data_IF_251160736613
#
_entry.id   IF_251160736613
#
_cell.length_a   1.000
_cell.length_b   1.000
_cell.length_c   1.000
_cell.angle_alpha   90.00
_cell.angle_beta   90.00
_cell.angle_gamma   90.00
#
_symmetry.space_group_name_H-M   'P 1'
#
loop_
_entity.id
_entity.type
_entity.pdbx_description
1 polymer ?
#
# COMPACT_ATOMS: atom_id res chain seq x y z
N UNK A 1 -5.95 -20.49 -3.28
CA UNK A 1 -4.91 -20.00 -3.76
C UNK A 1 -4.63 -19.83 -5.02
N UNK A 2 -3.94 -18.71 -5.75
CA UNK A 2 -3.23 -18.97 -7.11
C UNK A 2 -2.13 -20.25 -6.71
N UNK A 3 -1.40 -20.76 -7.34
CA UNK A 3 -0.25 -21.14 -7.32
C UNK A 3 0.55 -20.29 -7.62
N UNK A 4 2.41 -20.09 -7.24
CA UNK A 4 3.06 -19.61 -7.15
C UNK A 4 3.48 -19.52 -8.90
N UNK A 5 4.11 -18.00 -9.25
CA UNK A 5 4.50 -18.26 -10.56
C UNK A 5 6.27 -18.26 -10.76
N UNK A 6 6.33 -19.00 -11.27
CA UNK A 6 7.63 -19.74 -11.64
C UNK A 6 8.44 -18.61 -12.69
N UNK A 7 9.85 -17.44 -12.30
CA UNK A 7 10.07 -17.00 -13.23
C UNK A 7 11.61 -17.10 -13.47
N UNK A 8 12.54 -17.76 -14.40
CA UNK A 8 14.04 -17.73 -14.25
C UNK A 8 15.17 -17.34 -15.27
N UNK A 9 15.69 -16.87 -15.53
CA UNK A 9 16.85 -16.71 -16.36
C UNK A 9 17.98 -17.41 -16.59
N UNK A 10 19.11 -17.25 -16.49
CA UNK A 10 20.50 -18.23 -16.22
C UNK A 10 20.67 -18.70 -14.32
N UNK A 11 21.21 -17.35 -13.69
CA UNK A 11 21.29 -17.38 -12.21
C UNK A 11 20.24 -16.94 -11.60
N UNK A 12 18.91 -16.37 -12.23
CA UNK A 12 18.09 -16.17 -11.48
C UNK A 12 17.93 -14.83 -10.41
N UNK A 13 19.17 -13.78 -11.36
CA UNK A 13 19.16 -12.67 -10.26
C UNK A 13 18.66 -11.50 -11.08
N UNK A 14 19.71 -11.29 -12.60
CA UNK A 14 19.13 -9.93 -12.67
C UNK A 14 17.49 -9.81 -14.04
N UNK A 15 17.87 -10.46 -14.55
CA UNK A 15 16.46 -10.27 -15.66
C UNK A 15 15.26 -11.19 -15.03
N UNK A 16 15.52 -11.70 -13.95
CA UNK A 16 14.23 -12.55 -13.27
C UNK A 16 14.40 -11.36 -12.47
N UNK A 17 14.98 -10.75 -11.44
CA UNK A 17 14.58 -9.57 -10.66
C UNK A 17 14.07 -8.03 -11.65
N UNK A 18 14.48 -7.82 -12.45
CA UNK A 18 14.03 -6.90 -13.36
C UNK A 18 12.20 -7.35 -13.47
N UNK A 19 12.08 -8.61 -14.08
CA UNK A 19 10.59 -8.85 -14.06
C UNK A 19 10.09 -9.16 -13.02
N UNK A 20 10.40 -9.84 -12.27
CA UNK A 20 9.73 -9.45 -10.76
C UNK A 20 9.24 -8.07 -9.85
N UNK A 21 10.00 -7.15 -10.14
CA UNK A 21 10.11 -5.85 -10.02
C UNK A 21 9.13 -5.02 -10.65
N UNK A 22 9.01 -5.04 -11.53
CA UNK A 22 8.04 -4.49 -12.98
C UNK A 22 6.85 -5.03 -12.61
N UNK A 23 6.38 -6.79 -12.50
CA UNK A 23 4.94 -7.40 -12.45
C UNK A 23 4.90 -6.91 -10.98
N UNK A 24 5.33 -6.41 -10.41
CA UNK A 24 4.89 -6.18 -8.44
C UNK A 24 4.52 -4.69 -8.22
N UNK A 25 5.13 -4.01 -9.25
CA UNK A 25 4.91 -2.42 -8.48
C UNK A 25 3.62 -1.89 -9.74
N UNK A 26 3.56 -2.80 -10.98
CA UNK A 26 2.13 -2.56 -11.42
C UNK A 26 1.40 -2.85 -11.14
N UNK A 27 1.70 -4.46 -10.26
CA UNK A 27 0.32 -4.45 -9.51
C UNK A 27 -0.08 -3.63 -8.13
N UNK A 28 0.67 -3.15 -7.51
CA UNK A 28 0.69 -2.59 -6.37
C UNK A 28 0.21 -1.19 -6.64
N UNK A 29 0.20 -0.58 -8.19
CA UNK A 29 -0.55 0.46 -8.30
C UNK A 29 -1.77 0.33 -9.06
N UNK A 30 -2.41 -0.80 -9.62
CA UNK A 30 -3.55 -1.15 -9.79
C UNK A 30 -4.46 -1.10 -8.51
N UNK A 31 -3.51 -2.14 -7.53
CA UNK A 31 -4.48 -2.37 -6.25
C UNK A 31 -4.78 -0.71 -5.64
N UNK A 32 -3.57 0.08 -5.52
CA UNK A 32 -3.67 1.44 -4.83
C UNK A 32 -5.05 2.30 -5.67
N UNK A 33 -5.08 2.20 -7.10
CA UNK A 33 -6.13 2.91 -7.75
C UNK A 33 -7.48 2.34 -7.76
N UNK A 34 -7.38 1.29 -7.41
CA UNK A 34 -8.95 0.22 -7.29
C UNK A 34 -9.09 0.79 -5.78
N UNK A 35 -7.76 1.10 -4.84
CA UNK A 35 -8.50 1.18 -3.73
C UNK A 35 -8.99 2.87 -3.31
N UNK A 36 -8.23 3.36 -4.12
CA UNK A 36 -8.75 5.04 -4.44
C UNK A 36 -9.88 5.55 -4.67
N UNK A 37 -10.34 4.90 -5.52
CA UNK A 37 -11.55 4.94 -6.11
C UNK A 37 -12.67 4.39 -5.39
N UNK A 38 -12.30 3.16 -4.22
CA UNK A 38 -13.03 2.89 -3.49
C UNK A 38 -13.21 3.43 -2.13
N UNK A 39 -12.18 4.15 -1.92
CA UNK A 39 -12.29 5.43 -0.71
C UNK A 39 -12.99 6.43 -1.09
N UNK A 40 -12.98 6.92 -2.31
CA UNK A 40 -13.59 8.44 -3.03
C UNK A 40 -15.46 7.81 -2.56
N UNK A 41 -15.75 6.82 -2.53
CA UNK A 41 -16.88 6.42 -2.94
C UNK A 41 -17.52 6.17 -1.43
N UNK A 42 -16.97 5.99 -0.60
CA UNK A 42 -17.59 5.23 0.93
C UNK A 42 -17.22 6.65 1.74
N UNK A 43 -16.66 7.99 1.41
CA UNK A 43 -16.92 9.31 1.82
C UNK A 43 -17.58 10.11 1.33
N UNK A 44 -18.59 9.48 1.17
CA UNK A 44 -19.96 10.25 0.61
C UNK A 44 -20.83 10.53 1.99
N UNK A 45 -20.99 11.56 2.36
CA UNK A 45 -21.33 12.40 3.44
C UNK A 45 -22.94 11.48 4.21
N UNK A 46 -22.87 10.29 5.15
CA UNK A 46 -24.27 10.03 5.60
C UNK A 46 -25.18 11.10 6.46
N UNK A 47 -25.87 11.51 5.03
CA UNK A 47 -26.83 12.25 5.74
C UNK A 47 -27.14 11.68 6.85
N UNK A 48 -26.66 12.56 7.89
CA UNK A 48 -27.97 11.97 9.26
C UNK A 48 -28.97 12.59 9.35
N UNK A 49 -30.26 12.29 9.17
CA UNK A 49 -31.28 12.79 9.33
C UNK A 49 -31.42 13.33 10.70
N UNK A 50 -31.00 14.36 11.73
CA UNK A 50 -31.45 14.58 12.82
C UNK A 50 -32.91 15.12 12.91
N UNK A 51 -33.67 14.54 12.86
CA UNK A 51 -35.48 14.85 13.07
C UNK A 51 -35.15 14.69 14.42
N UNK A 52 -35.14 16.06 14.77
CA UNK A 52 -35.97 16.38 16.41
C UNK A 52 -37.31 15.95 16.47
N UNK A 53 -37.01 15.32 17.69
CA UNK A 53 -37.93 15.40 18.77
C UNK A 53 -37.24 15.48 20.20
N UNK A 54 -37.27 16.28 20.41
CA UNK A 54 -38.49 16.65 21.59
C UNK A 54 -38.55 15.77 23.17
N UNK A 55 -38.17 16.34 23.89
CA UNK A 55 -38.08 15.97 25.67
C UNK A 55 -36.88 15.48 26.12
N UNK A 56 -36.66 16.22 26.79
CA UNK A 56 -36.34 16.68 28.50
C UNK A 56 -35.53 15.42 29.16
N UNK A 57 -34.83 15.97 30.17
CA UNK A 57 -34.53 15.54 31.42
C UNK A 57 -33.34 14.05 31.63
N UNK A 58 -32.51 13.35 32.11
CA UNK A 58 -31.59 14.44 33.42
C UNK A 58 -30.95 13.45 34.05
N UNK A 59 -29.99 13.31 34.66
CA UNK A 59 -28.92 12.37 35.30
C UNK A 59 -28.39 11.42 34.90
N UNK A 60 -27.45 10.46 35.39
CA UNK A 60 -26.43 10.66 36.31
C UNK A 60 -25.49 9.53 36.51
N UNK A 61 -24.20 10.00 36.55
CA UNK A 61 -23.30 8.56 37.27
C UNK A 61 -23.03 7.49 36.40
N UNK A 62 -21.52 7.06 36.87
CA UNK A 62 -20.48 7.17 36.41
C UNK A 62 -19.70 5.55 36.49
N UNK A 63 -18.97 5.58 35.50
CA UNK A 63 -18.47 3.89 35.19
C UNK A 63 -16.84 4.32 34.67
N UNK A 64 -16.58 5.27 33.55
CA UNK A 64 -15.16 5.36 33.09
C UNK A 64 -14.43 6.67 33.25
N UNK A 65 -13.63 6.78 34.68
CA UNK A 65 -12.86 7.75 35.21
C UNK A 65 -12.04 7.19 35.03
N UNK A 66 -10.71 7.37 34.58
CA UNK A 66 -9.72 6.67 34.28
C UNK A 66 -8.96 6.49 35.43
N UNK A 67 -7.50 5.92 35.98
CA UNK A 67 -6.19 5.88 36.51
C UNK A 67 -5.32 6.07 35.45
N UNK A 68 -4.61 6.50 35.90
CA UNK A 68 -3.06 6.97 35.31
C UNK A 68 -2.52 5.96 35.98
N UNK A 69 -1.64 4.56 35.25
CA UNK A 69 0.02 4.06 36.15
C UNK A 69 -0.42 3.15 35.30
N UNK A 70 1.38 3.11 35.17
CA UNK A 70 2.62 2.65 33.80
C UNK A 70 2.49 1.75 33.53
N UNK A 71 2.74 0.88 32.28
CA UNK A 71 2.69 -0.36 31.75
C UNK A 71 3.07 -0.15 30.28
N UNK A 72 4.58 -0.38 30.20
CA UNK A 72 5.21 -0.08 28.34
C UNK A 72 4.52 -1.42 28.00
N UNK A 73 3.76 -0.51 26.53
CA UNK A 73 3.49 -1.62 25.52
C UNK A 73 4.26 -1.69 23.86
N UNK A 74 4.67 -2.98 24.09
CA UNK A 74 5.20 -3.70 22.94
C UNK A 74 4.85 -3.27 21.50
N UNK A 75 5.97 -3.22 20.65
CA UNK A 75 5.60 -3.01 19.54
C UNK A 75 4.74 -3.98 18.88
N UNK A 76 3.92 -3.43 18.80
CA UNK A 76 2.89 -4.49 17.95
C UNK A 76 2.21 -3.28 16.77
N UNK A 77 3.52 -3.48 15.76
CA UNK A 77 2.52 -3.49 14.05
C UNK A 77 1.07 -2.71 13.89
N UNK A 78 1.46 -1.49 14.17
CA UNK A 78 0.72 -0.20 12.99
C UNK A 78 1.51 -0.01 11.11
N UNK A 79 1.42 -1.29 10.76
CA UNK A 79 1.81 -0.99 9.45
C UNK A 79 0.59 -1.28 8.17
N UNK A 80 -0.43 -1.24 8.46
CA UNK A 80 -1.14 -1.92 7.10
C UNK A 80 -1.74 -0.73 6.67
N UNK A 81 -1.29 1.02 6.73
CA UNK A 81 -1.65 2.04 5.48
C UNK A 81 -1.00 3.21 5.40
N UNK A 82 -0.16 3.41 6.06
CA UNK A 82 0.62 4.34 5.69
C UNK A 82 1.41 4.24 4.82
N UNK A 83 1.51 3.74 3.72
CA UNK A 83 2.46 3.42 2.76
C UNK A 83 1.81 3.87 1.55
N UNK A 84 0.07 4.03 1.31
CA UNK A 84 -0.77 4.35 0.74
C UNK A 84 -0.97 5.86 0.56
N UNK A 85 -0.48 6.92 1.04
CA UNK A 85 -0.60 7.98 0.79
C UNK A 85 0.75 8.85 0.96
N UNK A 86 1.86 8.24 0.91
CA UNK A 86 2.92 9.10 1.03
C UNK A 86 3.73 8.87 -0.64
N UNK A 87 3.47 10.00 -1.37
CA UNK A 87 4.00 9.76 -3.10
C UNK A 87 5.46 10.42 -3.13
N UNK A 88 6.47 10.54 -1.87
CA UNK A 88 7.41 11.07 -2.23
C UNK A 88 8.49 9.55 -1.80
N UNK A 89 7.53 8.20 -1.60
CA UNK A 89 8.32 6.99 -1.80
C UNK A 89 8.16 6.51 -3.06
N UNK A 90 10.02 5.83 -3.21
CA UNK A 90 10.43 5.44 -4.56
C UNK A 90 9.57 3.62 -4.54
N UNK A 91 8.59 3.38 -5.02
CA UNK A 91 7.93 2.20 -5.11
C UNK A 91 9.04 1.23 -5.85
N UNK A 92 10.25 1.49 -6.87
CA UNK A 92 10.94 0.72 -7.59
C UNK A 92 12.04 0.40 -7.11
N UNK A 93 12.57 1.30 -6.10
CA UNK A 93 13.78 0.87 -5.04
C UNK A 93 13.43 0.88 -3.94
N UNK A 94 12.43 0.45 -3.62
CA UNK A 94 11.88 -0.07 -2.13
C UNK A 94 11.65 -1.56 -2.77
N UNK A 95 11.07 -1.78 -3.80
CA UNK A 95 10.91 -3.13 -4.30
C UNK A 95 12.16 -4.16 -4.29
N UNK A 96 13.01 -3.23 -4.92
CA UNK A 96 14.34 -3.55 -5.42
C UNK A 96 15.06 -4.04 -4.35
N UNK A 97 15.27 -3.23 -3.04
CA UNK A 97 15.80 -3.13 -1.73
C UNK A 97 15.63 -4.82 -1.40
N UNK A 98 14.25 -4.73 -1.30
CA UNK A 98 13.31 -6.13 -0.62
C UNK A 98 13.83 -7.49 -1.42
N UNK A 99 13.20 -7.06 -2.27
CA UNK A 99 14.08 -8.38 -3.49
C UNK A 99 15.01 -9.08 -2.90
N UNK A 100 15.97 -7.77 -2.75
CA UNK A 100 17.59 -8.16 -2.65
C UNK A 100 17.84 -8.80 -1.07
N UNK A 101 16.26 -8.91 -0.51
CA UNK A 101 16.79 -9.37 1.55
C UNK A 101 16.44 -10.97 0.65
N UNK A 102 15.12 -11.38 0.13
CA UNK A 102 15.16 -12.42 -0.41
C UNK A 102 15.65 -13.40 -1.15
N UNK A 103 16.19 -12.67 -2.00
CA UNK A 103 17.40 -13.51 -2.70
C UNK A 103 18.36 -12.37 -3.77
N UNK A 104 19.92 -12.69 -3.13
CA UNK A 104 20.88 -11.92 -3.02
C UNK A 104 20.89 -11.34 -4.68
N UNK A 105 21.76 -10.11 -5.00
CA UNK A 105 21.83 -9.56 -5.96
C UNK A 105 20.34 -9.33 -7.31
N UNK A 106 19.20 -9.23 -6.61
CA UNK A 106 18.47 -8.70 -7.53
C UNK A 106 18.92 -7.89 -8.66
N UNK A 107 18.50 -7.58 -9.70
CA UNK A 107 18.97 -6.71 -10.63
C UNK A 107 20.06 -5.71 -10.05
N UNK A 108 20.66 -6.54 -11.78
CA UNK A 108 22.44 -6.73 -11.38
C UNK A 108 23.25 -5.74 -12.32
N UNK A 109 22.62 -5.00 -12.92
CA UNK A 109 23.04 -3.76 -13.77
C UNK A 109 22.23 -2.72 -13.63
N UNK A 110 22.97 -1.13 -13.94
CA UNK A 110 22.29 -0.06 -13.57
C UNK A 110 20.99 0.65 -14.83
N UNK A 111 21.57 -0.47 -15.92
CA UNK A 111 20.96 -0.50 -17.41
C UNK A 111 19.31 -1.45 -16.81
N UNK A 112 19.31 -2.06 -15.92
CA UNK A 112 18.26 -3.57 -15.45
C UNK A 112 17.39 -2.54 -14.54
N UNK A 113 17.84 -1.33 -13.94
CA UNK A 113 17.24 -0.80 -12.95
C UNK A 113 16.55 0.43 -13.42
N UNK A 114 17.24 1.08 -14.81
CA UNK A 114 17.05 2.27 -15.41
C UNK A 114 15.41 2.09 -15.90
N UNK A 115 15.88 0.65 -16.89
CA UNK A 115 14.58 -0.30 -17.97
C UNK A 115 13.46 -0.73 -16.66
N UNK A 116 13.29 -0.56 -15.66
CA UNK A 116 12.48 -1.16 -14.27
C UNK A 116 11.66 0.22 -13.90
N UNK A 117 12.32 1.54 -14.33
CA UNK A 117 11.31 2.95 -14.33
C UNK A 117 10.74 3.37 -15.62
N UNK A 118 11.59 2.85 -16.95
CA UNK A 118 11.11 3.23 -18.03
C UNK A 118 10.01 2.47 -18.32
N UNK A 119 9.99 0.65 -18.22
CA UNK A 119 9.12 0.23 -17.96
C UNK A 119 7.47 0.66 -17.44
N UNK A 120 8.14 1.00 -16.11
CA UNK A 120 6.51 1.30 -14.85
C UNK A 120 6.10 2.75 -15.19
N UNK A 121 6.76 3.54 -16.03
CA UNK A 121 6.48 5.42 -16.25
C UNK A 121 6.04 4.56 -18.26
N UNK A 122 6.17 4.00 -19.06
CA UNK A 122 5.32 3.60 -20.32
C UNK A 122 4.35 3.09 -19.57
N UNK A 123 3.93 2.15 -19.07
CA UNK A 123 2.98 1.13 -18.53
C UNK A 123 1.65 2.61 -17.74
N UNK A 124 2.39 3.84 -17.10
CA UNK A 124 1.76 4.37 -16.22
C UNK A 124 1.16 5.78 -17.68
N UNK A 125 1.82 5.84 -18.45
CA UNK A 125 1.21 6.80 -19.69
C UNK A 125 0.32 6.17 -20.78
N UNK A 126 0.28 4.58 -20.51
CA UNK A 126 -0.10 4.65 -21.46
C UNK A 126 -2.14 4.08 -20.57
N UNK A 127 -1.85 4.21 -19.31
CA UNK A 127 -3.39 4.19 -18.66
C UNK A 127 -3.44 5.41 -18.56
N UNK A 128 -2.85 6.37 -18.75
CA UNK A 128 -3.59 7.77 -18.58
C UNK A 128 -3.78 8.10 -20.01
N UNK A 129 -3.88 7.66 -21.12
CA UNK A 129 -4.23 7.45 -22.53
C UNK A 129 -5.27 6.97 -22.40
N UNK A 130 -6.28 5.67 -21.84
CA UNK A 130 -7.20 4.80 -22.01
C UNK A 130 -8.49 5.44 -21.12
N UNK A 131 -7.58 6.61 -19.78
CA UNK A 131 -8.74 6.99 -18.68
C UNK A 131 -9.41 8.47 -19.78
#
# INVERSE_FOLDING_TARGET
>A
EAPPIVVHCSAGCGRTGTFCTVATVIDQLKRQRSSRRRHIRDSSPMHIDTRRSSVQMKDSSPFFAAPAAQVPSSEEDEVEGTWVDDETQDLIEKTVEEFRKQRISMVQSLRQFVLCYESVMEWLVEQESED
#
